data_IF_628115842382
#
_entry.id   IF_628115842382
#
_cell.length_a   1.000
_cell.length_b   1.000
_cell.length_c   1.000
_cell.angle_alpha   90.00
_cell.angle_beta   90.00
_cell.angle_gamma   90.00
#
_symmetry.space_group_name_H-M   'P 1'
#
loop_
_entity.id
_entity.type
_entity.pdbx_description
1 polymer ?
#
# COMPACT_ATOMS: atom_id res chain seq x y z
N UNK A 1 -0.41 8.62 -13.77
CA UNK A 1 -1.03 7.65 -13.37
C UNK A 1 -1.40 8.06 -12.30
N UNK A 2 -1.58 8.22 -11.17
CA UNK A 2 -1.46 7.70 -9.68
C UNK A 2 -2.59 6.28 -9.48
N UNK A 3 -1.82 5.10 -8.82
CA UNK A 3 -2.86 3.79 -8.59
C UNK A 3 -2.25 3.96 -7.32
N UNK A 4 -3.59 3.54 -6.65
CA UNK A 4 -3.04 3.14 -5.03
C UNK A 4 -3.56 1.93 -5.32
N UNK A 5 -2.96 0.49 -4.46
CA UNK A 5 -3.44 -0.68 -4.04
C UNK A 5 -4.05 -0.10 -2.64
N UNK A 6 -5.35 0.32 -2.66
CA UNK A 6 -6.05 0.99 -1.64
C UNK A 6 -6.43 -0.60 -0.76
N UNK A 7 -6.14 -0.89 0.19
CA UNK A 7 -6.56 -1.70 0.95
C UNK A 7 -8.21 -1.44 1.36
N UNK A 8 -9.02 -1.42 0.18
CA UNK A 8 -10.15 -0.45 0.38
C UNK A 8 -11.30 -1.95 0.84
N UNK A 9 -10.53 -3.14 0.85
CA UNK A 9 -11.03 -4.19 1.78
C UNK A 9 -10.45 -3.95 3.58
N UNK A 10 -9.53 -3.45 3.53
CA UNK A 10 -9.38 -3.21 5.29
C UNK A 10 -10.10 -2.34 5.69
N UNK A 11 -10.60 -1.09 5.20
CA UNK A 11 -11.43 -0.07 5.62
C UNK A 11 -12.74 -0.76 6.08
N UNK A 12 -13.02 -1.71 5.23
CA UNK A 12 -14.41 -2.15 5.30
C UNK A 12 -14.77 -3.40 6.56
N UNK A 13 -13.53 -3.63 6.64
CA UNK A 13 -13.07 -4.54 7.74
C UNK A 13 -12.22 -4.88 8.79
N UNK A 14 -11.80 -3.93 9.46
CA UNK A 14 -10.62 -3.67 9.91
C UNK A 14 -10.38 -2.02 10.82
N UNK A 15 -11.32 -1.81 11.41
CA UNK A 15 -10.82 -0.04 11.68
C UNK A 15 -9.33 -0.17 12.75
N UNK A 16 -8.76 -0.98 12.65
CA UNK A 16 -7.62 -1.23 13.37
C UNK A 16 -6.39 -0.29 13.31
N UNK A 17 -5.96 0.77 13.96
CA UNK A 17 -4.87 1.80 13.64
C UNK A 17 -3.70 1.37 14.32
N UNK A 18 -2.07 1.83 13.85
CA UNK A 18 -2.23 2.55 12.08
C UNK A 18 -2.66 1.58 10.79
N UNK A 19 -3.33 2.35 10.47
CA UNK A 19 -4.03 1.57 8.74
C UNK A 19 -2.64 2.23 7.74
N UNK A 20 -1.64 0.93 7.24
CA UNK A 20 -0.80 1.16 6.29
C UNK A 20 -1.13 1.19 4.62
N UNK A 21 -1.16 1.68 4.04
CA UNK A 21 -1.61 2.10 2.52
C UNK A 21 -0.03 1.98 1.58
N UNK A 22 -0.26 1.15 0.82
CA UNK A 22 0.57 1.03 -0.19
C UNK A 22 -0.28 1.46 -1.64
N UNK A 23 0.98 2.32 -1.95
CA UNK A 23 0.50 3.31 -3.57
C UNK A 23 1.45 3.18 -4.58
N UNK A 24 1.11 3.74 -5.68
CA UNK A 24 2.55 3.88 -7.24
C UNK A 24 1.90 5.51 -7.83
N UNK A 25 3.13 5.49 -8.43
CA UNK A 25 2.38 6.86 -9.35
C UNK A 25 3.36 6.33 -10.50
N UNK A 26 2.89 6.50 -11.89
CA UNK A 26 3.91 7.23 -12.92
C UNK A 26 4.25 8.36 -13.29
N UNK A 27 5.38 9.05 -13.65
CA UNK A 27 5.50 10.17 -14.58
C UNK A 27 6.42 9.37 -15.76
N UNK A 28 5.62 9.97 -17.15
CA UNK A 28 5.91 9.73 -18.06
C UNK A 28 6.58 8.02 -17.71
N UNK A 29 8.20 7.66 -17.76
CA UNK A 29 8.50 6.05 -18.23
C UNK A 29 9.14 5.29 -16.76
N UNK A 30 8.91 6.40 -15.79
CA UNK A 30 9.14 6.48 -14.30
C UNK A 30 8.32 6.33 -13.36
N UNK A 31 8.44 5.32 -12.25
CA UNK A 31 7.32 4.53 -11.35
C UNK A 31 8.08 5.18 -9.76
N UNK A 32 7.31 5.80 -9.24
CA UNK A 32 7.56 5.85 -7.84
C UNK A 32 6.36 5.11 -7.20
N UNK A 33 6.61 4.45 -5.98
CA UNK A 33 6.06 4.13 -4.69
C UNK A 33 6.28 4.69 -3.66
N UNK A 34 5.17 4.75 -3.18
CA UNK A 34 4.73 5.51 -1.68
C UNK A 34 4.04 4.77 -0.66
N UNK A 35 4.49 4.45 0.61
CA UNK A 35 3.62 3.74 1.76
C UNK A 35 3.21 5.10 2.84
N UNK A 36 2.03 4.54 3.21
CA UNK A 36 1.30 5.94 3.77
C UNK A 36 1.04 5.00 5.19
N UNK A 37 1.75 6.08 6.41
CA UNK A 37 1.03 5.43 7.31
C UNK A 37 -0.41 6.23 8.06
N UNK A 38 -1.38 5.53 8.66
CA UNK A 38 -2.11 7.00 8.75
C UNK A 38 -2.88 6.75 10.35
N UNK A 39 -3.17 7.30 11.29
CA UNK A 39 -3.06 7.31 12.47
C UNK A 39 -4.65 8.33 12.91
N UNK A 40 -5.87 7.64 13.48
CA UNK A 40 -6.85 8.48 13.43
C UNK A 40 -7.57 8.90 12.42
N UNK A 41 -7.81 7.76 11.55
CA UNK A 41 -8.41 7.96 10.64
C UNK A 41 -10.30 8.15 10.66
N UNK A 42 -10.27 7.89 12.13
CA UNK A 42 -12.10 8.26 12.28
C UNK A 42 -12.06 9.26 13.12
N UNK A 43 -11.18 9.82 14.07
CA UNK A 43 -10.72 11.06 14.33
C UNK A 43 -11.21 12.24 13.58
N UNK A 44 -11.45 13.61 14.09
CA UNK A 44 -11.57 15.19 13.67
C UNK A 44 -9.87 15.45 12.61
N UNK A 45 -8.68 14.86 13.28
CA UNK A 45 -7.54 15.02 12.94
C UNK A 45 -6.84 13.85 12.09
N UNK A 46 -6.91 13.51 11.58
CA UNK A 46 -6.23 12.07 11.06
C UNK A 46 -4.30 12.70 11.06
N UNK A 47 -3.67 12.14 11.38
CA UNK A 47 -2.12 11.95 11.00
C UNK A 47 -1.86 10.91 9.83
N UNK A 48 -1.03 11.58 8.88
CA UNK A 48 -0.32 11.08 7.77
C UNK A 48 1.06 11.21 7.97
N UNK A 49 1.56 9.56 7.61
CA UNK A 49 3.00 9.54 7.51
C UNK A 49 3.58 9.25 6.02
N UNK A 50 3.59 9.86 5.33
CA UNK A 50 4.42 9.59 3.67
C UNK A 50 5.26 9.61 3.45
N UNK A 51 5.56 8.27 3.12
CA UNK A 51 7.14 7.81 2.63
C UNK A 51 7.44 7.31 1.12
N UNK A 52 8.78 7.83 0.65
CA UNK A 52 8.57 7.42 -1.04
C UNK A 52 9.71 6.75 -1.26
N UNK A 53 9.53 6.01 -2.27
CA UNK A 53 10.60 5.36 -3.07
C UNK A 53 11.39 6.31 -4.02
N UNK A 54 12.56 5.53 -4.68
CA UNK A 54 13.27 6.04 -5.38
C UNK A 54 12.63 5.80 -6.82
N UNK A 55 12.65 6.90 -7.96
CA UNK A 55 12.39 6.17 -8.88
C UNK A 55 12.70 5.10 -9.84
N UNK A 56 11.96 4.44 -10.60
CA UNK A 56 12.20 3.39 -10.96
C UNK A 56 12.14 3.48 -12.92
N UNK A 57 12.72 3.32 -13.74
CA UNK A 57 12.91 3.28 -14.92
C UNK A 57 11.86 2.21 -15.51
N UNK A 58 10.67 2.43 -15.87
CA UNK A 58 10.15 1.30 -16.87
C UNK A 58 10.90 0.27 -17.88
N UNK A 59 11.69 1.08 -18.89
CA UNK A 59 12.23 0.26 -19.57
C UNK A 59 13.51 -0.51 -18.73
N UNK A 60 13.95 -0.23 -18.17
CA UNK A 60 15.72 -0.99 -17.39
C UNK A 60 15.06 -1.19 -16.50
N UNK A 61 13.85 -1.22 -14.81
CA UNK A 61 13.64 -1.91 -14.07
C UNK A 61 12.76 -2.47 -13.72
N UNK A 62 11.61 -3.03 -15.29
CA UNK A 62 10.65 -4.01 -15.14
C UNK A 62 10.70 -4.82 -14.04
N UNK A 63 11.54 -5.48 -13.85
CA UNK A 63 12.05 -6.76 -12.83
C UNK A 63 11.77 -6.42 -11.61
N UNK A 64 12.25 -5.10 -11.03
CA UNK A 64 12.45 -4.34 -10.18
C UNK A 64 10.93 -4.08 -9.25
N UNK A 65 10.55 -3.17 -10.28
CA UNK A 65 8.91 -2.89 -10.32
C UNK A 65 7.99 -3.97 -9.98
N UNK A 66 8.08 -5.12 -11.09
CA UNK A 66 7.35 -5.97 -10.98
C UNK A 66 7.41 -7.05 -9.58
N UNK A 67 8.62 -7.04 -8.64
CA UNK A 67 8.85 -7.53 -7.90
C UNK A 67 8.38 -6.62 -6.13
N UNK A 68 8.27 -5.47 -6.77
CA UNK A 68 7.37 -4.08 -5.58
C UNK A 68 6.17 -4.32 -5.77
N UNK A 69 5.42 -4.77 -6.68
CA UNK A 69 4.41 -4.95 -6.99
C UNK A 69 4.10 -6.30 -6.50
N UNK A 70 4.48 -7.04 -6.41
CA UNK A 70 4.53 -8.47 -6.17
C UNK A 70 4.33 -8.72 -4.64
N UNK A 71 5.34 -7.66 -4.12
CA UNK A 71 5.20 -7.74 -2.38
C UNK A 71 3.92 -6.77 -1.88
N UNK A 72 3.87 -6.01 -2.41
CA UNK A 72 2.64 -4.68 -2.11
C UNK A 72 1.32 -5.76 -1.86
N UNK A 73 1.14 -6.31 -3.11
CA UNK A 73 -0.33 -7.62 -3.26
C UNK A 73 -0.21 -8.70 -2.24
N UNK A 74 1.26 -9.22 -1.74
CA UNK A 74 1.12 -10.47 -1.24
C UNK A 74 1.37 -10.03 0.02
N UNK A 75 1.37 -8.65 0.57
CA UNK A 75 1.24 -8.02 1.53
C UNK A 75 -0.61 -8.06 2.18
N UNK A 76 -0.80 -7.47 1.04
CA UNK A 76 -2.28 -7.31 0.86
C UNK A 76 -3.13 -8.13 1.40
N UNK A 77 -3.19 -9.41 0.40
CA UNK A 77 -3.62 -10.84 0.80
C UNK A 77 -3.43 -11.55 1.81
N UNK A 78 -2.00 -11.53 2.43
CA UNK A 78 -1.90 -11.59 4.07
C UNK A 78 -2.93 -11.65 5.35
N UNK A 79 -2.87 -9.79 4.62
CA UNK A 79 -3.64 -9.19 6.28
C UNK A 79 -4.98 -10.32 6.16
N UNK A 80 -5.79 -10.17 5.11
CA UNK A 80 -6.78 -11.32 4.79
C UNK A 80 -6.76 -12.62 4.96
N UNK A 81 -5.36 -12.94 5.08
CA UNK A 81 -5.27 -14.53 5.53
C UNK A 81 -5.34 -14.69 6.64
N UNK A 82 -4.45 -14.00 7.55
CA UNK A 82 -4.44 -14.47 8.86
C UNK A 82 -5.36 -14.05 9.89
N UNK A 83 -7.07 -13.06 9.14
CA UNK A 83 -7.91 -13.10 10.01
C UNK A 83 -8.59 -14.60 9.88
N UNK A 84 -8.25 -15.83 9.05
CA UNK A 84 -9.08 -16.84 9.36
C UNK A 84 -9.09 -17.74 10.18
N UNK A 85 -7.73 -17.42 11.35
CA UNK A 85 -7.29 -18.90 11.82
C UNK A 85 -7.49 -18.05 13.17
N UNK A 86 -8.32 -17.13 13.70
CA UNK A 86 -8.19 -16.30 15.41
C UNK A 86 -9.94 -16.70 15.20
N UNK A 87 -10.24 -17.84 14.83
CA UNK A 87 -11.85 -18.21 15.31
C UNK A 87 -11.67 -19.53 15.05
N UNK A 88 -11.16 -20.22 16.03
CA UNK A 88 -11.70 -21.83 16.44
C UNK A 88 -11.42 -21.28 18.65
#
# INVERSE_FOLDING_TARGET
>A
MIKFSFAHLNWENDGNEPQEIFGCYTIADSWKFLRVEMVGITTDIPTMRIEYSREYVEKLEAEIIFKILKRIVSKSVKETINQGESSQ
#
